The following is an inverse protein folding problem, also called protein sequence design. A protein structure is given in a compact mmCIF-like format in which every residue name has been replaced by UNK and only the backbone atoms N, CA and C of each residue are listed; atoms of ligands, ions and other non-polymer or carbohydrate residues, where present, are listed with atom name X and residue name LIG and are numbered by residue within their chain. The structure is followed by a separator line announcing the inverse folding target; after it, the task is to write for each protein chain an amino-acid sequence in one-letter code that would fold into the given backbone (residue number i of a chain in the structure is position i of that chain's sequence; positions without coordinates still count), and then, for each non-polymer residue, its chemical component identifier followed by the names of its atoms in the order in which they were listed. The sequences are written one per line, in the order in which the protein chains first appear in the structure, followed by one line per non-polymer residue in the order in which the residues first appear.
data_IF_683779947038
#
_entry.id   IF_683779947038
#
_cell.length_a   1.000
_cell.length_b   1.000
_cell.length_c   1.000
_cell.angle_alpha   90.00
_cell.angle_beta   90.00
_cell.angle_gamma   90.00
#
_symmetry.space_group_name_H-M   'P 1'
#
loop_
_entity.id
_entity.type
_entity.pdbx_description
1 polymer ?
#
# COMPACT_ATOMS: atom_id res chain seq x y z
N UNK A 1 11.89 14.91 -3.62
CA UNK A 1 10.20 14.90 -3.86
C UNK A 1 10.14 14.80 -5.62
N UNK A 2 11.54 14.93 -6.52
CA UNK A 2 11.43 15.07 -7.82
C UNK A 2 11.15 13.92 -8.71
N UNK A 3 11.26 12.63 -8.14
CA UNK A 3 10.62 11.51 -8.68
C UNK A 3 9.10 10.95 -8.39
N UNK A 4 8.74 12.20 -7.27
CA UNK A 4 7.39 11.73 -6.77
C UNK A 4 5.74 11.35 -7.44
N UNK A 5 5.95 12.25 -8.66
CA UNK A 5 4.85 12.22 -9.68
C UNK A 5 5.03 10.70 -10.27
N UNK A 6 6.40 10.41 -10.87
CA UNK A 6 6.95 9.41 -11.89
C UNK A 6 6.16 8.04 -11.03
N UNK A 7 6.52 8.23 -9.61
CA UNK A 7 6.44 6.93 -8.74
C UNK A 7 4.73 6.77 -8.28
N UNK A 8 4.07 8.04 -8.26
CA UNK A 8 2.58 7.99 -8.17
C UNK A 8 1.98 7.03 -8.91
N UNK A 9 2.06 8.00 -10.33
CA UNK A 9 1.62 7.26 -11.66
C UNK A 9 2.26 5.45 -11.55
N UNK A 10 2.93 4.93 -11.10
CA UNK A 10 3.45 3.78 -11.14
C UNK A 10 2.78 2.82 -10.00
N UNK A 11 2.61 3.64 -8.88
CA UNK A 11 1.79 2.80 -7.94
C UNK A 11 0.65 1.92 -8.12
N UNK A 12 -0.05 3.47 -9.21
CA UNK A 12 -1.96 3.47 -9.45
C UNK A 12 -1.55 2.32 -10.77
N UNK A 13 -0.76 1.73 -11.45
CA UNK A 13 -0.70 0.65 -12.42
C UNK A 13 -0.14 -0.52 -11.66
N UNK A 14 0.40 -1.19 -10.69
CA UNK A 14 1.02 -2.16 -9.86
C UNK A 14 0.22 -2.41 -8.77
N UNK A 15 0.24 -2.06 -7.68
CA UNK A 15 0.27 -2.38 -6.05
C UNK A 15 -1.28 -1.97 -5.68
N UNK A 16 -1.60 -0.82 -6.11
CA UNK A 16 -2.94 -0.05 -5.94
C UNK A 16 -3.50 -0.99 -6.98
N UNK A 17 -3.73 -1.53 -7.55
CA UNK A 17 -4.22 -2.19 -8.59
C UNK A 17 -4.45 -3.27 -8.34
N UNK A 18 -3.52 -4.00 -8.14
CA UNK A 18 -3.12 -5.52 -7.24
C UNK A 18 -3.92 -6.04 -6.12
N UNK A 19 -3.99 -4.65 -5.07
CA UNK A 19 -4.64 -4.45 -3.89
C UNK A 19 -6.17 -4.47 -4.20
N UNK A 20 -6.51 -3.85 -5.18
CA UNK A 20 -8.25 -3.93 -5.71
C UNK A 20 -8.75 -4.80 -6.47
N UNK A 21 -7.73 -5.71 -6.89
CA UNK A 21 -8.20 -6.96 -8.19
C UNK A 21 -8.58 -8.46 -6.84
N UNK A 22 -7.90 -7.98 -5.82
CA UNK A 22 -8.65 -9.42 -4.66
C UNK A 22 -9.85 -9.27 -4.19
N UNK A 23 -10.73 -10.77 -4.13
CA UNK A 23 -11.79 -10.61 -3.38
C UNK A 23 -11.30 -10.57 -2.28
N UNK A 24 -12.58 -9.62 -1.12
CA UNK A 24 -12.25 -8.73 0.05
C UNK A 24 -11.75 -7.69 0.30
N UNK A 25 -11.00 -6.74 -0.64
CA UNK A 25 -10.62 -5.53 -0.48
C UNK A 25 -11.55 -5.12 -0.92
N UNK A 26 -12.10 -3.97 -0.08
CA UNK A 26 -13.30 -2.58 0.37
C UNK A 26 -12.46 -1.42 0.16
N UNK A 27 -11.18 -1.27 -0.07
CA UNK A 27 -11.10 0.29 -0.70
C UNK A 27 -8.99 0.53 -0.07
N UNK A 28 -8.68 1.10 -1.17
CA UNK A 28 -7.00 1.40 -1.45
C UNK A 28 -7.34 3.21 -1.22
N UNK A 29 -6.09 3.34 0.14
CA UNK A 29 -5.89 4.75 0.10
C UNK A 29 -4.21 5.02 -0.05
N UNK A 30 -4.09 5.73 -1.39
CA UNK A 30 -2.98 6.74 -0.92
C UNK A 30 -2.39 7.54 -0.25
N UNK A 31 -1.73 7.45 0.64
CA UNK A 31 -1.39 8.67 1.27
C UNK A 31 0.07 9.48 0.86
N UNK A 32 0.61 10.94 0.22
CA UNK A 32 1.57 11.47 0.36
C UNK A 32 1.76 12.60 1.34
N UNK A 33 3.33 12.51 2.08
CA UNK A 33 3.30 13.57 2.88
C UNK A 33 4.76 13.55 2.34
N UNK A 34 5.07 15.33 2.38
CA UNK A 34 6.58 15.75 2.14
C UNK A 34 7.25 16.71 3.06
N UNK A 35 8.09 15.97 3.56
CA UNK A 35 9.14 16.51 4.56
C UNK A 35 10.68 16.74 4.23
N UNK A 36 11.06 18.01 4.15
CA UNK A 36 12.77 17.51 4.50
C UNK A 36 13.35 17.84 2.88
N UNK A 37 12.67 17.95 1.56
CA UNK A 37 12.83 17.74 0.70
C UNK A 37 12.48 15.68 0.19
N UNK A 38 12.06 15.15 0.93
CA UNK A 38 11.48 13.79 0.93
C UNK A 38 9.94 13.82 0.64
N UNK A 39 9.22 12.64 -0.31
CA UNK A 39 8.51 12.47 -0.51
C UNK A 39 8.11 11.01 0.00
N UNK A 40 7.41 10.65 1.18
CA UNK A 40 7.01 9.67 1.75
C UNK A 40 5.82 8.93 1.14
N UNK A 41 5.30 7.59 1.06
CA UNK A 41 4.37 7.53 0.33
C UNK A 41 3.64 6.45 1.12
N UNK A 42 2.32 6.09 1.55
CA UNK A 42 1.95 5.37 2.25
C UNK A 42 0.34 4.83 1.52
N UNK A 43 0.51 3.47 1.83
CA UNK A 43 -0.68 2.70 1.23
C UNK A 43 -1.56 1.79 2.40
N UNK A 44 -2.52 2.28 2.27
CA UNK A 44 -3.59 1.65 3.51
C UNK A 44 -5.06 0.54 2.38
N UNK A 45 -5.03 -0.59 2.74
CA UNK A 45 -6.27 -1.26 2.30
C UNK A 45 -6.56 -1.98 3.10
N UNK A 46 -8.24 -1.75 3.09
CA UNK A 46 -8.85 -2.33 3.91
C UNK A 46 -9.19 -3.42 3.33
N UNK A 47 -9.66 -4.68 3.98
CA UNK A 47 -9.77 -6.25 3.70
C UNK A 47 -10.99 -6.30 4.27
N UNK A 48 -12.34 -7.62 4.26
CA UNK A 48 -12.97 -8.02 4.66
C UNK A 48 -12.88 -9.49 5.97
N UNK A 49 -11.18 -9.97 5.17
CA UNK A 49 -10.51 -10.81 6.37
C UNK A 49 -9.51 -10.91 5.89
N UNK A 50 -8.76 -11.49 7.23
CA UNK A 50 -6.91 -11.77 7.01
C UNK A 50 -6.56 -12.98 6.02
N UNK A 51 -7.62 -14.07 5.59
CA UNK A 51 -7.53 -14.64 4.54
C UNK A 51 -7.60 -13.67 3.34
N UNK A 52 -8.35 -12.91 2.99
CA UNK A 52 -8.06 -11.88 1.95
C UNK A 52 -6.95 -11.47 1.87
N UNK A 53 -6.58 -10.58 2.96
CA UNK A 53 -4.60 -10.57 3.32
C UNK A 53 -3.73 -11.60 2.79
N UNK A 54 -3.85 -12.41 3.02
CA UNK A 54 -2.76 -13.65 2.64
C UNK A 54 -3.55 -13.93 1.05
N UNK A 55 -4.48 -13.87 0.75
CA UNK A 55 -4.45 -14.37 -1.01
C UNK A 55 -3.71 -13.21 -1.79
N UNK A 56 -3.54 -11.85 -1.41
CA UNK A 56 -2.43 -10.88 -1.64
C UNK A 56 -1.38 -11.31 -1.21
N UNK A 57 -1.21 -11.03 -0.41
CA UNK A 57 0.65 -10.97 0.42
C UNK A 57 1.34 -12.43 0.43
N UNK A 58 0.62 -13.41 0.10
CA UNK A 58 1.12 -15.11 0.39
C UNK A 58 1.24 -14.99 1.88
N UNK A 59 1.83 -16.07 2.67
CA UNK A 59 1.79 -16.46 3.82
C UNK A 59 2.18 -15.85 4.69
N UNK A 60 3.38 -15.18 4.55
CA UNK A 60 4.28 -14.23 5.28
C UNK A 60 4.12 -12.75 5.14
N UNK A 61 2.28 -12.64 4.90
CA UNK A 61 2.07 -11.26 4.98
C UNK A 61 1.99 -10.00 6.21
N UNK A 62 2.87 -10.55 6.91
CA UNK A 62 3.57 -9.59 8.00
C UNK A 62 4.78 -8.56 7.27
N UNK A 63 5.15 -9.43 6.23
CA UNK A 63 6.71 -8.70 5.14
C UNK A 63 5.75 -7.91 4.41
N UNK A 64 6.10 -6.81 3.97
CA UNK A 64 6.34 -5.60 3.11
C UNK A 64 6.34 -6.33 2.09
N UNK A 65 5.49 -6.48 0.64
CA UNK A 65 5.47 -6.94 -0.47
C UNK A 65 6.20 -5.82 -1.66
N UNK A 66 7.52 -5.93 -1.95
CA UNK A 66 7.78 -5.12 -2.97
C UNK A 66 8.18 -5.28 -4.45
N UNK A 67 7.87 -4.52 -5.28
CA UNK A 67 7.82 -4.68 -6.89
C UNK A 67 9.31 -4.53 -7.41
N UNK A 68 10.24 -5.18 -7.89
CA UNK A 68 11.35 -4.74 -8.51
C UNK A 68 11.57 -3.36 -9.10
N UNK A 69 10.53 -2.79 -9.30
CA UNK A 69 11.00 -1.73 -9.81
C UNK A 69 10.72 -0.54 -9.00
N UNK A 70 10.18 -0.86 -7.53
CA UNK A 70 10.39 -0.24 -6.48
C UNK A 70 11.49 0.79 -6.00
N UNK A 71 12.57 -0.17 -6.29
CA UNK A 71 14.27 0.17 -6.03
C UNK A 71 14.63 1.74 -6.98
N UNK A 72 14.18 1.69 -7.62
CA UNK A 72 13.87 3.01 -8.71
C UNK A 72 14.21 4.14 -8.22
N UNK A 73 12.69 3.77 -7.19
CA UNK A 73 12.18 5.18 -6.53
C UNK A 73 12.11 5.27 -5.16
N UNK A 74 12.58 4.46 -4.36
CA UNK A 74 12.50 3.93 -3.23
C UNK A 74 13.59 4.47 -2.33
N UNK A 75 13.51 5.44 -1.26
CA UNK A 75 14.63 5.36 -0.49
C UNK A 75 15.67 4.29 0.49
N UNK A 76 14.11 3.71 1.06
CA UNK A 76 13.87 2.96 1.97
C UNK A 76 13.39 1.69 1.90
N UNK A 77 12.97 0.45 2.66
CA UNK A 77 12.29 -0.42 3.13
C UNK A 77 11.98 -0.93 3.90
N UNK A 78 10.59 -1.10 4.32
CA UNK A 78 10.36 -1.16 5.30
C UNK A 78 10.08 -2.37 5.53
N UNK A 79 10.92 -3.78 6.58
CA UNK A 79 10.80 -4.74 6.61
C UNK A 79 9.18 -5.54 6.86
N UNK A 80 8.36 -4.93 7.08
CA UNK A 80 7.06 -5.33 7.64
C UNK A 80 6.15 -4.49 7.74
N UNK A 81 4.85 -4.94 7.93
CA UNK A 81 3.68 -4.17 7.70
C UNK A 81 2.50 -3.64 8.83
N UNK A 82 2.09 -2.90 8.91
CA UNK A 82 1.53 -2.88 10.24
C UNK A 82 0.07 -3.13 9.80
N UNK A 83 -0.94 -4.44 10.17
CA UNK A 83 -2.19 -4.65 10.72
C UNK A 83 -2.95 -3.86 11.70
N UNK A 84 -4.20 -3.78 11.49
CA UNK A 84 -5.06 -3.13 12.56
C UNK A 84 -6.66 -3.68 12.32
N UNK A 85 -7.16 -3.34 13.50
CA UNK A 85 -8.70 -3.94 13.01
C UNK A 85 -9.15 -2.41 13.32
N UNK A 86 -10.34 -2.94 12.19
CA UNK A 86 -11.06 -1.45 12.42
C UNK A 86 -12.31 -1.57 12.96
N UNK A 87 -12.03 -0.60 14.25
CA UNK A 87 -13.58 -0.89 15.09
C UNK A 87 -14.47 0.26 15.31
N UNK A 88 -14.62 1.09 14.09
CA UNK A 88 -15.05 2.42 13.69
C UNK A 88 -14.79 2.62 12.35
N UNK A 89 -15.64 2.82 11.41
CA UNK A 89 -15.89 3.49 9.82
C UNK A 89 -16.50 4.63 9.81
N UNK A 90 -16.51 5.95 9.26
CA UNK A 90 -17.42 6.59 8.62
C UNK A 90 -18.26 5.71 7.29
N UNK A 91 -19.91 6.14 7.26
CA UNK A 91 -20.74 5.76 6.30
C UNK A 91 -20.01 6.01 4.94
N UNK A 92 -19.36 7.46 4.57
CA UNK A 92 -18.34 7.93 3.85
C UNK A 92 -17.43 9.02 4.30
N UNK A 93 -16.65 8.44 2.99
CA UNK A 93 -15.78 9.55 2.77
C UNK A 93 -15.74 10.24 1.69
#
# INVERSE_FOLDING_TARGET
AEKAEAYHQYLLKTGLKDFAAIDGNTGVFLFKKEENGIAHFYTMALWKSWEAIKKFAGEDYEKARYYPEDKDFLLEFEIFVTHMDILEKPDCI
#
